data_IF_245758722640
#
_entry.id   IF_245758722640
#
_cell.length_a   1.000
_cell.length_b   1.000
_cell.length_c   1.000
_cell.angle_alpha   90.00
_cell.angle_beta   90.00
_cell.angle_gamma   90.00
#
_symmetry.space_group_name_H-M   'P 1'
#
loop_
_entity.id
_entity.type
_entity.pdbx_description
1 polymer ?
#
# COMPACT_ATOMS: atom_id res chain seq x y z
N UNK A 1 22.99 5.77 35.59
CA UNK A 1 22.96 4.35 36.32
C UNK A 1 21.52 3.68 36.81
N UNK A 2 21.44 2.75 35.77
CA UNK A 2 21.09 1.26 36.56
C UNK A 2 19.57 1.41 36.98
N UNK A 3 19.21 0.77 36.42
CA UNK A 3 17.37 0.17 36.37
C UNK A 3 17.51 -1.04 37.36
N UNK A 4 16.51 -1.29 38.42
CA UNK A 4 16.87 -2.61 38.47
C UNK A 4 14.86 -2.75 38.34
N UNK A 5 14.77 -3.96 38.09
CA UNK A 5 12.93 -4.95 37.85
C UNK A 5 13.07 -5.61 39.36
N UNK A 6 11.68 -5.43 39.75
CA UNK A 6 11.51 -6.73 40.65
C UNK A 6 9.92 -6.95 40.00
N UNK A 7 10.22 -8.34 39.09
CA UNK A 7 8.92 -9.30 39.42
C UNK A 7 8.21 -9.49 40.29
N UNK A 8 7.15 -10.08 40.63
CA UNK A 8 6.52 -10.79 41.14
C UNK A 8 5.34 -11.16 41.13
N UNK A 9 5.16 -12.67 40.04
CA UNK A 9 4.17 -13.21 40.03
C UNK A 9 4.54 -14.59 40.38
N UNK A 10 3.29 -15.50 40.42
CA UNK A 10 3.23 -16.63 41.18
C UNK A 10 2.28 -16.78 42.59
N UNK A 11 0.97 -17.07 42.38
CA UNK A 11 0.14 -17.98 41.90
C UNK A 11 -1.39 -18.61 41.78
N UNK A 12 -2.19 -18.66 41.22
CA UNK A 12 -3.33 -19.71 41.27
C UNK A 12 -3.81 -20.39 42.03
N UNK A 13 -4.52 -20.66 43.05
CA UNK A 13 -6.15 -21.74 42.81
C UNK A 13 -7.25 -21.63 42.47
N UNK A 14 -7.56 -21.83 41.96
CA UNK A 14 -9.21 -22.16 41.05
C UNK A 14 -9.52 -23.73 41.90
N UNK A 15 -10.39 -23.90 42.54
CA UNK A 15 -11.57 -25.07 42.15
C UNK A 15 -12.58 -24.72 42.76
N UNK A 16 -13.83 -24.48 41.95
CA UNK A 16 -15.58 -25.21 41.99
C UNK A 16 -15.99 -25.58 43.28
N UNK A 17 -17.13 -24.79 43.85
CA UNK A 17 -18.34 -25.26 44.12
C UNK A 17 -18.26 -26.38 45.06
N UNK A 18 -18.92 -26.47 46.55
CA UNK A 18 -19.58 -26.93 47.06
C UNK A 18 -21.09 -26.36 47.72
N UNK A 19 -22.21 -26.98 47.07
CA UNK A 19 -23.37 -26.42 47.98
C UNK A 19 -23.61 -27.60 49.29
N UNK A 20 -23.64 -27.06 49.99
CA UNK A 20 -24.48 -27.90 51.23
C UNK A 20 -25.12 -26.53 52.09
N UNK A 21 -25.91 -26.16 52.28
CA UNK A 21 -27.34 -26.81 53.52
C UNK A 21 -27.01 -25.94 54.93
N UNK A 22 -28.26 -25.49 54.25
CA UNK A 22 -29.15 -24.60 55.56
C UNK A 22 -29.00 -25.48 57.20
N UNK A 23 -28.04 -25.73 58.23
CA UNK A 23 -28.68 -24.77 59.76
C UNK A 23 -27.36 -24.47 59.83
N UNK A 24 -28.26 -23.38 60.75
CA UNK A 24 -27.35 -21.94 61.92
C UNK A 24 -26.43 -22.25 62.82
N UNK A 25 -25.65 -21.19 62.42
CA UNK A 25 -25.27 -20.69 64.38
C UNK A 25 -24.42 -19.65 63.78
N UNK A 26 -25.30 -18.49 64.24
CA UNK A 26 -24.14 -17.19 64.54
C UNK A 26 -22.99 -16.70 65.06
N UNK A 27 -21.67 -16.81 64.45
CA UNK A 27 -20.21 -16.46 65.84
C UNK A 27 -20.14 -15.04 65.10
N UNK A 28 -20.12 -14.47 65.78
CA UNK A 28 -19.69 -12.75 66.24
C UNK A 28 -18.56 -12.44 65.53
N UNK A 29 -18.46 -12.12 64.26
CA UNK A 29 -17.45 -10.83 63.77
C UNK A 29 -17.82 -9.78 63.85
N UNK A 30 -18.08 -9.32 64.96
CA UNK A 30 -18.46 -7.44 64.88
C UNK A 30 -17.45 -6.46 65.02
N UNK A 31 -16.15 -7.21 65.38
CA UNK A 31 -14.94 -6.71 65.51
C UNK A 31 -14.37 -6.17 65.09
N UNK A 32 -13.73 -7.05 63.35
CA UNK A 32 -12.40 -6.96 62.61
C UNK A 32 -14.04 -6.23 61.52
N UNK A 33 -14.97 -6.24 61.33
CA UNK A 33 -15.19 -6.02 60.12
C UNK A 33 -15.69 -4.40 60.30
N UNK A 34 -15.69 -3.70 61.00
CA UNK A 34 -15.66 -2.04 61.43
C UNK A 34 -14.15 -1.25 61.03
N UNK A 35 -13.42 -1.92 60.84
CA UNK A 35 -11.45 -1.54 60.37
C UNK A 35 -11.42 -1.56 59.38
N UNK A 36 -11.75 -3.00 59.02
CA UNK A 36 -12.23 -3.29 57.50
C UNK A 36 -12.49 -2.45 56.37
N UNK A 37 -13.94 -2.03 56.87
CA UNK A 37 -14.92 -1.40 55.95
C UNK A 37 -14.23 -0.17 56.40
N UNK A 38 -14.18 0.39 57.53
CA UNK A 38 -13.27 1.69 57.50
C UNK A 38 -12.40 1.90 56.40
N UNK A 39 -11.23 1.31 56.39
CA UNK A 39 -9.97 1.26 55.81
C UNK A 39 -10.26 0.68 54.01
N UNK A 40 -11.54 0.40 53.88
CA UNK A 40 -11.76 0.23 52.52
C UNK A 40 -12.66 1.40 52.44
N UNK A 41 -13.46 2.10 53.09
CA UNK A 41 -13.99 3.52 52.82
C UNK A 41 -13.12 4.38 52.48
N UNK A 42 -12.03 4.64 53.74
CA UNK A 42 -10.75 5.65 53.75
C UNK A 42 -10.24 5.25 52.37
N UNK A 43 -9.94 4.35 52.06
CA UNK A 43 -9.11 3.48 50.74
C UNK A 43 -9.83 4.13 49.34
N UNK A 44 -11.55 3.94 49.45
CA UNK A 44 -12.09 4.62 48.03
C UNK A 44 -11.91 6.27 48.82
N UNK A 45 -12.09 7.03 49.20
CA UNK A 45 -11.97 8.21 49.61
C UNK A 45 -10.72 8.83 49.02
N UNK A 46 -9.67 7.93 49.65
CA UNK A 46 -8.35 8.47 49.28
C UNK A 46 -8.28 8.39 47.46
N UNK A 47 -8.39 7.25 47.25
CA UNK A 47 -8.86 7.11 45.84
C UNK A 47 -9.80 8.15 44.73
N UNK A 48 -10.78 8.30 45.16
CA UNK A 48 -11.47 9.76 44.73
C UNK A 48 -10.91 10.85 44.57
N UNK A 49 -10.35 11.36 46.33
CA UNK A 49 -9.38 12.59 46.19
C UNK A 49 -8.17 12.12 45.37
N UNK A 50 -7.25 11.14 44.90
CA UNK A 50 -6.65 11.22 44.16
C UNK A 50 -6.71 11.14 42.81
N UNK A 51 -8.06 10.77 42.26
CA UNK A 51 -8.73 11.00 40.93
C UNK A 51 -9.18 12.41 40.94
N UNK A 52 -9.83 13.30 41.73
CA UNK A 52 -9.86 14.74 41.82
C UNK A 52 -8.62 15.48 41.75
N UNK A 53 -7.58 15.49 42.30
CA UNK A 53 -6.58 15.96 42.45
C UNK A 53 -6.03 16.17 40.88
N UNK A 54 -5.78 14.52 40.14
CA UNK A 54 -5.65 14.26 38.94
C UNK A 54 -6.40 15.03 38.12
N UNK A 55 -7.81 15.10 38.56
CA UNK A 55 -8.38 15.74 37.41
C UNK A 55 -8.03 17.38 37.60
N UNK A 56 -8.15 17.92 38.89
CA UNK A 56 -8.11 19.00 38.89
C UNK A 56 -6.36 19.90 37.98
N UNK A 57 -5.45 18.80 38.22
CA UNK A 57 -4.30 19.18 37.89
C UNK A 57 -4.28 19.30 36.21
N UNK A 58 -5.08 18.05 35.69
CA UNK A 58 -5.38 18.13 34.00
C UNK A 58 -6.24 19.41 33.69
N UNK A 59 -7.43 20.01 34.44
CA UNK A 59 -7.95 21.15 34.65
C UNK A 59 -7.10 22.34 34.21
N UNK A 60 -6.14 22.63 34.92
CA UNK A 60 -5.48 23.97 35.34
C UNK A 60 -4.28 23.44 34.05
N UNK A 61 -3.62 23.31 33.89
CA UNK A 61 -2.73 22.63 32.81
C UNK A 61 -3.83 22.63 31.46
N UNK A 62 -4.84 22.47 31.30
CA UNK A 62 -5.82 23.15 30.02
C UNK A 62 -6.11 24.53 30.27
N UNK A 63 -6.48 24.92 31.43
CA UNK A 63 -6.60 26.27 31.39
C UNK A 63 -4.98 27.09 31.11
N UNK A 64 -4.23 27.09 31.43
CA UNK A 64 -2.80 27.40 31.11
C UNK A 64 -2.88 27.57 30.16
N UNK A 65 -2.64 26.16 28.82
CA UNK A 65 -2.42 25.91 27.84
C UNK A 65 -3.50 27.13 26.97
N UNK A 66 -4.78 27.32 27.35
CA UNK A 66 -5.85 28.30 26.76
C UNK A 66 -5.55 29.10 26.89
N UNK A 67 -5.00 29.61 28.24
CA UNK A 67 -4.50 31.00 28.04
C UNK A 67 -3.28 31.79 27.69
N UNK A 68 -2.25 30.80 27.46
CA UNK A 68 -1.37 31.19 26.70
C UNK A 68 -1.44 31.21 24.94
N UNK A 69 -2.28 30.28 24.34
CA UNK A 69 -3.04 30.29 23.30
C UNK A 69 -3.86 31.24 23.04
N UNK A 70 -4.67 32.00 23.95
CA UNK A 70 -5.61 33.26 23.51
C UNK A 70 -4.09 34.45 23.56
N UNK A 71 -3.17 34.52 24.14
CA UNK A 71 -1.86 35.38 24.48
C UNK A 71 -1.73 35.48 22.67
N UNK A 72 -0.78 34.26 22.57
CA UNK A 72 -0.31 33.84 21.25
C UNK A 72 -1.34 34.62 20.09
N UNK A 73 -2.54 34.04 20.00
CA UNK A 73 -3.52 34.33 19.00
C UNK A 73 -3.91 35.61 18.99
N UNK A 74 -3.55 36.67 19.74
CA UNK A 74 -3.55 38.50 19.73
C UNK A 74 -2.45 39.24 19.82
N UNK A 75 -1.24 38.20 19.59
CA UNK A 75 0.54 38.57 19.31
C UNK A 75 0.52 38.61 17.52
N UNK A 76 0.40 39.70 17.12
CA UNK A 76 0.58 39.36 15.16
C UNK A 76 2.08 38.76 15.17
N UNK A 77 3.30 39.05 16.03
CA UNK A 77 4.35 38.74 15.59
C UNK A 77 4.59 37.30 15.71
N UNK A 78 3.94 36.67 17.01
CA UNK A 78 3.58 34.93 17.03
C UNK A 78 3.18 34.53 16.17
N UNK A 79 1.52 35.01 15.62
CA UNK A 79 0.63 34.49 14.49
C UNK A 79 1.71 34.38 13.61
N UNK A 80 2.72 35.51 12.98
CA UNK A 80 3.51 35.47 11.60
C UNK A 80 4.41 34.73 12.04
N UNK A 81 5.41 33.73 12.74
CA UNK A 81 6.22 32.97 13.18
C UNK A 81 5.37 31.90 12.81
N UNK A 82 4.56 31.61 13.37
CA UNK A 82 3.58 30.90 13.29
C UNK A 82 3.40 29.98 11.80
N UNK A 83 3.05 31.07 10.74
CA UNK A 83 2.77 30.95 9.80
C UNK A 83 3.99 31.04 9.17
N UNK A 84 4.88 31.31 9.09
CA UNK A 84 6.45 31.05 8.95
C UNK A 84 6.76 29.31 8.82
N UNK A 85 6.55 29.08 10.47
CA UNK A 85 7.12 27.68 10.40
C UNK A 85 5.99 26.81 9.53
N UNK A 86 4.66 27.28 9.09
CA UNK A 86 3.76 26.12 8.57
C UNK A 86 4.08 26.60 7.60
N UNK A 87 4.85 27.36 6.49
CA UNK A 87 5.03 27.50 5.18
C UNK A 87 6.62 26.65 4.69
N UNK A 88 7.13 26.87 6.08
CA UNK A 88 8.71 26.22 5.62
C UNK A 88 8.22 24.26 5.97
N UNK A 89 7.00 24.07 7.31
CA UNK A 89 6.62 22.61 6.55
C UNK A 89 6.25 22.10 5.48
N UNK A 90 5.02 23.20 4.78
CA UNK A 90 4.47 22.85 3.78
C UNK A 90 5.42 22.65 2.69
N UNK A 91 6.92 23.46 3.01
CA UNK A 91 8.17 23.23 1.88
C UNK A 91 8.69 22.23 2.13
N UNK A 92 9.18 21.48 2.88
CA UNK A 92 9.44 20.29 3.47
C UNK A 92 8.87 18.93 2.81
N UNK A 93 7.31 19.62 3.42
CA UNK A 93 6.77 18.37 2.47
C UNK A 93 6.57 18.08 1.24
N UNK A 94 6.24 19.46 0.91
CA UNK A 94 5.79 19.44 -0.66
C UNK A 94 6.90 19.71 -1.94
N UNK A 95 8.05 20.08 -1.57
CA UNK A 95 9.22 20.77 -2.17
C UNK A 95 10.41 20.21 -2.23
N UNK A 96 10.33 18.40 -1.60
CA UNK A 96 11.17 17.85 -1.29
C UNK A 96 10.99 16.12 -1.34
N UNK A 97 12.05 15.54 -1.93
CA UNK A 97 11.76 14.53 -1.99
C UNK A 97 12.42 13.33 -0.68
N UNK A 98 13.45 13.44 -0.89
CA UNK A 98 14.40 12.39 0.63
C UNK A 98 13.54 13.13 1.81
N UNK A 99 13.71 14.03 2.23
CA UNK A 99 13.19 14.82 3.65
C UNK A 99 11.67 14.67 3.79
N UNK A 100 11.17 14.53 2.59
CA UNK A 100 9.35 14.62 2.60
C UNK A 100 9.33 13.33 3.51
N UNK A 101 8.46 13.14 4.01
CA UNK A 101 7.69 11.81 4.55
C UNK A 101 6.70 11.61 4.01
N UNK A 102 5.96 12.87 3.21
CA UNK A 102 4.31 12.53 2.42
C UNK A 102 5.40 12.03 1.22
N UNK A 103 6.39 12.67 0.44
CA UNK A 103 7.09 11.77 -0.82
C UNK A 103 7.50 10.42 -0.74
N UNK A 104 7.89 10.12 0.58
CA UNK A 104 8.20 8.81 0.78
C UNK A 104 7.22 7.79 0.77
N UNK A 105 6.21 8.53 1.52
CA UNK A 105 4.90 7.45 1.73
C UNK A 105 4.55 7.25 0.49
N UNK A 106 4.30 8.04 -0.77
CA UNK A 106 3.79 7.97 -2.11
C UNK A 106 4.67 7.16 -2.72
N UNK A 107 6.24 7.25 -2.64
CA UNK A 107 7.16 6.36 -3.68
C UNK A 107 6.98 5.37 -2.65
N UNK A 108 6.84 4.93 -1.57
CA UNK A 108 6.63 3.65 -0.82
C UNK A 108 5.55 2.17 -1.35
N UNK A 109 4.49 3.19 -1.57
CA UNK A 109 3.03 2.90 -2.26
C UNK A 109 3.53 2.23 -3.48
N UNK A 110 3.50 3.30 -4.25
CA UNK A 110 4.30 2.94 -5.95
C UNK A 110 4.87 1.96 -5.71
N UNK A 111 6.42 1.75 -5.00
CA UNK A 111 7.02 0.89 -5.46
C UNK A 111 6.64 -0.42 -4.84
N UNK A 112 5.95 -0.40 -3.51
CA UNK A 112 5.16 -1.87 -2.83
C UNK A 112 4.19 -2.50 -3.98
N UNK A 113 3.06 -1.77 -4.73
CA UNK A 113 2.75 -2.19 -6.40
C UNK A 113 3.74 -3.08 -6.97
N UNK A 114 4.87 -2.33 -7.15
CA UNK A 114 5.42 -2.66 -8.79
C UNK A 114 5.95 -4.11 -7.87
N UNK A 115 6.64 -3.96 -6.72
CA UNK A 115 7.22 -4.67 -6.38
C UNK A 115 6.62 -6.17 -6.14
N UNK A 116 5.35 -5.82 -5.45
CA UNK A 116 4.48 -7.11 -5.55
C UNK A 116 4.26 -7.82 -6.81
N UNK A 117 4.05 -7.03 -7.51
CA UNK A 117 4.05 -7.29 -9.53
C UNK A 117 5.03 -8.48 -10.04
N UNK A 118 6.61 -7.68 -9.79
CA UNK A 118 7.51 -7.92 -9.86
C UNK A 118 7.96 -9.79 -8.94
N UNK A 119 7.50 -9.76 -7.91
CA UNK A 119 7.46 -10.81 -7.50
C UNK A 119 6.42 -12.14 -7.33
N UNK A 120 5.30 -11.52 -7.97
CA UNK A 120 4.52 -12.78 -8.79
C UNK A 120 3.91 -13.22 -9.68
N UNK A 121 4.32 -11.68 -10.73
CA UNK A 121 3.95 -11.65 -11.60
C UNK A 121 4.65 -13.16 -12.67
N UNK A 122 5.57 -13.64 -12.68
CA UNK A 122 6.26 -14.79 -13.16
C UNK A 122 5.51 -16.17 -13.09
N UNK A 123 4.51 -15.98 -12.15
CA UNK A 123 3.87 -17.41 -11.65
C UNK A 123 1.98 -17.38 -11.92
N UNK A 124 1.98 -16.27 -11.71
CA UNK A 124 0.35 -15.59 -12.32
C UNK A 124 0.02 -16.62 -13.75
N UNK A 125 -1.21 -17.09 -13.73
CA UNK A 125 -1.48 -17.99 -14.83
C UNK A 125 -2.15 -17.02 -15.90
N UNK A 126 -2.31 -16.70 -17.09
CA UNK A 126 -3.03 -16.08 -17.81
C UNK A 126 -3.24 -16.79 -19.37
N UNK A 127 -4.39 -16.40 -19.91
CA UNK A 127 -4.61 -16.96 -21.38
C UNK A 127 -6.27 -16.37 -21.92
N UNK A 128 -6.41 -17.95 -23.00
CA UNK A 128 -7.82 -17.56 -23.25
C UNK A 128 -8.39 -18.65 -23.08
N UNK A 129 -7.96 -19.51 -22.38
CA UNK A 129 -8.53 -20.97 -22.18
C UNK A 129 -10.10 -21.22 -21.71
N UNK A 130 -10.90 -22.35 -22.02
CA UNK A 130 -11.82 -22.21 -21.88
C UNK A 130 -12.65 -23.26 -20.65
N UNK A 131 -11.19 -24.79 -20.36
CA UNK A 131 -10.70 -25.76 -19.59
C UNK A 131 -11.01 -26.94 -20.67
N UNK A 132 -11.18 -26.61 -22.46
CA UNK A 132 -10.71 -27.68 -23.00
C UNK A 132 -8.98 -27.46 -23.59
N UNK A 133 -8.70 -29.14 -23.26
CA UNK A 133 -7.30 -29.45 -23.71
C UNK A 133 -6.47 -29.87 -24.81
N UNK A 134 -7.29 -28.38 -25.92
CA UNK A 134 -6.63 -28.14 -27.19
C UNK A 134 -6.14 -27.51 -26.79
N UNK A 135 -4.92 -26.35 -27.31
CA UNK A 135 -4.04 -25.15 -26.80
C UNK A 135 -4.56 -24.46 -27.07
N UNK A 136 -4.71 -22.82 -26.77
CA UNK A 136 -4.74 -21.43 -26.78
C UNK A 136 -3.97 -20.95 -27.57
N UNK A 137 -3.85 -20.16 -28.82
CA UNK A 137 -2.98 -19.58 -29.42
C UNK A 137 -2.29 -18.83 -27.97
N UNK A 138 -1.20 -18.13 -28.28
CA UNK A 138 -0.70 -17.65 -27.67
C UNK A 138 -0.39 -15.78 -27.61
N UNK A 139 -0.83 -15.20 -26.49
CA UNK A 139 -0.18 -13.66 -26.36
C UNK A 139 0.85 -13.47 -25.46
N UNK A 140 2.13 -12.59 -25.89
CA UNK A 140 3.26 -12.09 -25.70
C UNK A 140 3.51 -11.01 -25.11
N UNK A 141 3.65 -10.87 -23.90
CA UNK A 141 4.03 -9.29 -23.67
C UNK A 141 5.38 -9.35 -23.04
N UNK A 142 5.43 -8.41 -23.57
CA UNK A 142 6.84 -7.57 -23.62
C UNK A 142 7.56 -6.42 -22.30
N UNK A 143 8.35 -6.70 -21.78
CA UNK A 143 8.65 -5.40 -20.39
C UNK A 143 8.05 -6.06 -19.27
N UNK A 144 7.76 -7.33 -19.22
CA UNK A 144 6.92 -7.90 -18.22
C UNK A 144 8.07 -8.98 -17.19
N UNK A 145 7.61 -9.25 -15.88
CA UNK A 145 8.71 -9.69 -14.97
C UNK A 145 8.39 -11.56 -15.14
N UNK A 146 8.84 -12.02 -16.28
CA UNK A 146 8.83 -13.33 -16.68
C UNK A 146 10.21 -14.23 -15.82
N UNK A 147 9.95 -15.68 -15.96
CA UNK A 147 10.89 -16.30 -15.43
C UNK A 147 11.97 -16.05 -16.20
N UNK A 148 13.22 -16.00 -15.82
CA UNK A 148 14.33 -15.67 -16.63
C UNK A 148 14.75 -15.32 -17.81
N UNK A 149 13.52 -14.07 -17.77
CA UNK A 149 12.98 -13.30 -19.29
C UNK A 149 12.27 -12.16 -19.40
N UNK A 150 12.29 -11.14 -19.83
CA UNK A 150 11.73 -9.69 -19.89
C UNK A 150 9.93 -9.67 -20.94
N UNK A 151 9.78 -11.05 -20.54
CA UNK A 151 8.34 -11.49 -20.88
C UNK A 151 7.63 -12.23 -20.26
N UNK A 152 6.05 -11.51 -19.82
CA UNK A 152 5.05 -13.00 -19.58
C UNK A 152 4.39 -13.24 -21.07
N UNK A 153 3.89 -15.21 -21.33
CA UNK A 153 3.55 -15.93 -22.07
C UNK A 153 2.01 -15.91 -21.40
N UNK A 154 0.69 -15.53 -22.24
CA UNK A 154 -0.50 -15.81 -21.52
C UNK A 154 -0.85 -16.97 -22.34
N UNK A 155 -0.52 -18.02 -22.22
CA UNK A 155 -1.13 -19.57 -23.26
C UNK A 155 -1.57 -20.44 -22.63
N UNK A 156 -2.35 -20.22 -21.17
CA UNK A 156 -2.93 -21.03 -20.35
C UNK A 156 -4.57 -21.40 -20.77
N UNK A 157 -4.57 -23.20 -20.64
CA UNK A 157 -5.97 -23.45 -21.71
C UNK A 157 -7.02 -23.44 -20.16
N UNK A 158 -6.77 -23.67 -19.39
CA UNK A 158 -7.98 -23.42 -18.04
C UNK A 158 -8.70 -22.66 -18.09
N UNK A 159 -10.02 -22.56 -17.37
CA UNK A 159 -10.69 -21.37 -17.90
C UNK A 159 -10.51 -20.26 -17.44
N UNK A 160 -10.47 -18.75 -17.80
CA UNK A 160 -10.72 -17.62 -17.65
C UNK A 160 -12.00 -17.08 -17.17
N UNK A 161 -11.12 -16.31 -15.93
CA UNK A 161 -12.14 -15.44 -15.12
C UNK A 161 -11.78 -15.08 -13.76
N UNK A 162 -12.37 -14.87 -12.83
CA UNK A 162 -12.58 -14.53 -11.25
C UNK A 162 -12.23 -16.16 -10.74
N UNK A 163 -10.94 -16.16 -10.44
CA UNK A 163 -10.48 -17.02 -9.35
C UNK A 163 -10.23 -18.30 -10.25
N UNK A 164 -10.02 -17.86 -11.53
CA UNK A 164 -8.62 -19.15 -12.55
C UNK A 164 -8.12 -18.39 -13.12
N UNK A 165 -7.52 -18.25 -14.54
CA UNK A 165 -6.34 -18.05 -15.09
C UNK A 165 -7.27 -16.57 -15.86
N UNK A 166 -5.95 -15.37 -15.45
CA UNK A 166 -6.81 -13.94 -15.95
C UNK A 166 -6.72 -14.02 -17.51
N UNK A 167 -8.07 -13.47 -18.02
CA UNK A 167 -7.87 -13.40 -18.82
C UNK A 167 -6.65 -11.89 -20.19
N UNK A 168 -6.98 -12.57 -20.86
CA UNK A 168 -5.62 -11.69 -22.16
C UNK A 168 -6.52 -10.26 -21.82
N UNK A 169 -7.27 -10.03 -22.02
CA UNK A 169 -7.85 -8.28 -21.86
C UNK A 169 -7.83 -7.96 -20.30
N UNK A 170 -7.80 -8.41 -19.39
CA UNK A 170 -7.28 -8.41 -18.05
C UNK A 170 -5.62 -7.94 -17.68
N UNK A 171 -5.24 -8.85 -18.20
CA UNK A 171 -3.37 -8.95 -18.48
C UNK A 171 -3.20 -7.53 -19.15
N UNK A 172 -3.71 -7.12 -20.21
CA UNK A 172 -3.26 -5.94 -20.95
C UNK A 172 -3.66 -4.69 -20.18
N UNK A 173 -4.97 -4.44 -19.62
CA UNK A 173 -5.18 -3.71 -18.28
C UNK A 173 -4.11 -3.65 -17.68
N UNK A 174 -3.34 -4.61 -16.92
CA UNK A 174 -2.32 -4.79 -15.64
C UNK A 174 -0.89 -4.23 -16.32
N UNK A 175 -1.33 -4.68 -17.44
CA UNK A 175 0.13 -4.51 -18.78
C UNK A 175 0.44 -3.30 -18.83
N UNK A 176 -0.78 -2.40 -19.55
CA UNK A 176 -0.56 -0.88 -19.43
C UNK A 176 -0.02 0.18 -18.25
N UNK A 177 -1.08 -0.53 -16.98
CA UNK A 177 -0.36 0.29 -15.76
C UNK A 177 1.09 0.46 -15.68
N UNK A 178 1.62 -1.31 -15.60
CA UNK A 178 2.59 -1.43 -14.87
C UNK A 178 3.95 -0.95 -16.03
N UNK A 179 3.64 -0.65 -16.81
CA UNK A 179 4.34 -0.12 -18.50
C UNK A 179 4.52 1.53 -17.90
N UNK A 180 3.25 1.71 -17.61
CA UNK A 180 3.34 3.22 -17.39
C UNK A 180 4.21 3.58 -16.27
N UNK A 181 4.11 3.08 -15.08
CA UNK A 181 4.66 2.93 -13.88
C UNK A 181 6.64 2.63 -13.91
N UNK A 182 6.41 1.95 -14.62
CA UNK A 182 8.15 1.36 -15.07
C UNK A 182 8.80 2.40 -15.93
N UNK A 183 8.10 3.10 -17.10
CA UNK A 183 8.22 4.22 -17.93
C UNK A 183 8.76 5.62 -17.31
N UNK A 184 8.02 5.86 -15.67
CA UNK A 184 8.51 6.43 -15.31
C UNK A 184 9.68 6.70 -14.56
N UNK A 185 9.49 5.49 -13.63
CA UNK A 185 10.61 5.33 -12.44
C UNK A 185 11.97 5.03 -13.65
N UNK A 186 11.92 4.70 -15.10
CA UNK A 186 13.14 4.44 -15.55
C UNK A 186 13.75 5.84 -16.29
N UNK A 187 12.91 6.40 -16.79
CA UNK A 187 13.00 7.68 -17.06
C UNK A 187 13.35 9.16 -16.62
N UNK A 188 12.94 9.33 -15.60
CA UNK A 188 12.65 10.52 -14.38
C UNK A 188 13.30 10.06 -13.48
N UNK A 189 13.57 9.16 -12.84
CA UNK A 189 13.76 8.34 -11.35
C UNK A 189 12.48 8.63 -10.22
N UNK A 190 11.22 8.49 -10.94
CA UNK A 190 9.60 8.70 -10.65
C UNK A 190 8.92 9.37 -10.67
N UNK A 191 8.38 9.51 -9.82
CA UNK A 191 7.64 11.17 -9.99
C UNK A 191 8.52 12.70 -9.63
N UNK A 192 7.62 13.59 -10.29
CA UNK A 192 8.10 15.06 -9.10
C UNK A 192 8.01 15.39 -8.16
N UNK A 193 8.44 16.43 -7.12
CA UNK A 193 8.26 16.86 -6.03
C UNK A 193 6.50 16.84 -5.51
N UNK A 194 5.94 16.70 -4.55
CA UNK A 194 4.39 16.77 -4.35
C UNK A 194 3.79 18.06 -4.83
N UNK A 195 4.25 19.25 -4.82
CA UNK A 195 4.07 20.66 -5.00
C UNK A 195 4.36 20.90 -6.51
N UNK A 196 4.63 20.19 -6.83
CA UNK A 196 4.88 20.67 -8.55
C UNK A 196 4.01 19.92 -9.59
N UNK A 197 3.97 20.17 -10.74
CA UNK A 197 3.02 20.28 -11.84
C UNK A 197 3.73 19.24 -12.64
N UNK A 198 2.72 17.90 -12.80
CA UNK A 198 3.42 17.01 -13.66
C UNK A 198 4.08 17.09 -15.09
N UNK A 199 5.42 16.22 -15.20
CA UNK A 199 6.34 16.09 -16.40
C UNK A 199 5.26 15.09 -17.60
N UNK A 200 5.99 15.25 -18.59
CA UNK A 200 5.86 14.49 -19.47
C UNK A 200 6.48 13.74 -19.73
N UNK A 201 5.87 11.74 -20.12
CA UNK A 201 6.64 11.09 -19.84
C UNK A 201 6.21 9.85 -21.35
N UNK A 202 6.77 9.78 -22.15
CA UNK A 202 6.60 8.71 -23.08
C UNK A 202 6.31 6.92 -22.84
N UNK A 203 5.44 6.45 -23.31
CA UNK A 203 4.92 5.46 -22.79
C UNK A 203 5.47 4.33 -23.75
N UNK A 204 5.94 3.65 -23.88
CA UNK A 204 6.05 2.50 -25.04
C UNK A 204 5.85 1.18 -24.48
N UNK A 205 5.17 0.18 -24.89
CA UNK A 205 5.30 -1.16 -24.76
C UNK A 205 5.10 -1.98 -26.36
N UNK A 206 5.17 -3.29 -26.12
CA UNK A 206 4.57 -4.12 -27.34
C UNK A 206 4.35 -5.04 -26.74
N UNK A 207 3.30 -5.61 -27.80
CA UNK A 207 3.04 -7.39 -27.35
C UNK A 207 2.86 -8.34 -28.60
N UNK A 208 2.71 -9.40 -28.73
CA UNK A 208 3.26 -10.64 -29.94
C UNK A 208 1.96 -11.49 -29.49
N UNK A 209 0.97 -11.44 -30.86
CA UNK A 209 0.48 -12.70 -30.51
C UNK A 209 0.70 -13.48 -31.72
N UNK A 210 0.94 -15.07 -31.10
CA UNK A 210 1.14 -15.93 -32.23
C UNK A 210 0.27 -17.35 -32.16
N UNK A 211 0.10 -17.11 -33.49
CA UNK A 211 -1.37 -18.27 -33.62
C UNK A 211 -0.25 -18.97 -34.59
N UNK A 212 -1.01 -20.83 -34.55
CA UNK A 212 -0.18 -21.92 -35.10
C UNK A 212 -1.38 -21.77 -36.61
N UNK A 213 -1.09 -21.83 -37.45
CA UNK A 213 -1.98 -22.40 -38.75
C UNK A 213 -2.81 -24.00 -39.06
N UNK A 214 -2.41 -24.52 -37.74
CA UNK A 214 -2.80 -25.96 -38.27
C UNK A 214 -4.06 -26.34 -36.64
N UNK A 215 -4.42 -25.48 -35.97
CA UNK A 215 -5.35 -25.63 -34.53
C UNK A 215 -6.33 -24.60 -34.84
N UNK A 216 -7.48 -25.41 -35.02
CA UNK A 216 -8.47 -24.76 -35.26
C UNK A 216 -8.73 -24.49 -33.73
N UNK A 217 -8.22 -23.23 -33.24
CA UNK A 217 -8.66 -22.61 -31.98
C UNK A 217 -9.62 -22.56 -31.76
N UNK A 218 -9.97 -23.83 -30.20
CA UNK A 218 -10.88 -23.40 -29.16
C UNK A 218 -12.16 -22.74 -28.97
N UNK A 219 -11.96 -21.55 -29.42
CA UNK A 219 -12.89 -20.19 -29.14
C UNK A 219 -12.07 -18.83 -29.90
N UNK A 220 -11.31 -18.96 -30.73
CA UNK A 220 -11.27 -17.79 -31.22
C UNK A 220 -10.90 -16.79 -30.38
N UNK A 221 -10.29 -17.08 -29.53
CA UNK A 221 -10.52 -15.70 -28.09
C UNK A 221 -9.33 -14.83 -28.40
N UNK A 222 -8.21 -15.50 -28.85
CA UNK A 222 -6.54 -15.30 -29.50
C UNK A 222 -6.72 -13.91 -30.57
N UNK A 223 -7.50 -14.45 -31.73
CA UNK A 223 -7.87 -13.87 -32.90
C UNK A 223 -8.74 -12.73 -32.62
N UNK A 224 -9.71 -13.33 -31.64
CA UNK A 224 -10.51 -11.18 -31.80
C UNK A 224 -9.99 -10.63 -30.41
N UNK A 225 -8.98 -11.01 -29.84
CA UNK A 225 -7.98 -9.76 -29.45
C UNK A 225 -6.98 -9.07 -30.29
N UNK A 226 -6.38 -9.78 -30.89
CA UNK A 226 -5.34 -9.23 -32.04
C UNK A 226 -6.12 -8.82 -33.38
N UNK A 227 -7.06 -8.92 -33.76
CA UNK A 227 -8.00 -8.24 -34.72
C UNK A 227 -8.46 -7.19 -34.23
N UNK A 228 -9.19 -7.35 -32.84
CA UNK A 228 -9.97 -5.82 -32.28
C UNK A 228 -8.80 -4.78 -32.59
N UNK A 229 -9.22 -4.14 -33.26
CA UNK A 229 -8.66 -2.69 -33.74
C UNK A 229 -8.59 -2.21 -32.28
N UNK A 230 -7.45 -1.40 -31.52
CA UNK A 230 -7.69 -0.65 -30.82
C UNK A 230 -8.29 0.60 -30.82
N UNK A 231 -9.59 0.95 -30.34
CA UNK A 231 -10.24 1.68 -30.60
C UNK A 231 -9.90 2.69 -29.56
N UNK A 232 -9.12 3.95 -30.51
CA UNK A 232 -8.94 5.23 -30.66
C UNK A 232 -9.65 5.37 -29.32
N UNK A 233 -8.45 6.00 -28.12
CA UNK A 233 -8.55 7.41 -27.50
C UNK A 233 -7.38 7.92 -28.08
N UNK A 234 -8.19 9.75 -28.18
CA UNK A 234 -7.33 10.60 -29.21
C UNK A 234 -5.94 11.02 -29.29
N UNK A 235 -5.36 10.43 -28.85
CA UNK A 235 -3.39 10.39 -28.74
C UNK A 235 -2.64 9.40 -28.76
N UNK A 236 -3.22 7.79 -28.88
CA UNK A 236 -2.31 6.73 -28.72
C UNK A 236 -1.80 6.28 -30.63
N UNK A 237 -0.73 6.35 -30.44
CA UNK A 237 -0.04 5.75 -31.69
C UNK A 237 -0.11 4.00 -31.52
N UNK A 238 -0.69 3.29 -32.59
CA UNK A 238 -0.92 1.85 -32.23
C UNK A 238 -0.71 1.39 -33.67
N UNK A 239 0.46 0.66 -33.59
CA UNK A 239 1.14 -0.38 -35.20
C UNK A 239 1.08 -1.45 -34.84
N UNK A 240 0.86 -2.43 -36.16
CA UNK A 240 1.08 -3.41 -36.18
C UNK A 240 1.85 -3.71 -37.48
N UNK A 241 2.91 -5.23 -36.93
CA UNK A 241 3.35 -5.86 -37.94
C UNK A 241 2.82 -7.04 -37.40
N UNK A 242 2.84 -7.95 -38.90
CA UNK A 242 2.54 -9.15 -39.26
C UNK A 242 3.86 -10.07 -40.34
N UNK A 243 4.15 -10.90 -39.32
CA UNK A 243 5.23 -11.73 -39.99
C UNK A 243 5.23 -13.22 -40.04
N UNK A 244 5.01 -13.95 -40.78
CA UNK A 244 4.92 -15.69 -40.33
C UNK A 244 6.16 -16.07 -40.84
N UNK A 245 6.10 -16.87 -39.77
CA UNK A 245 7.49 -17.97 -39.68
C UNK A 245 7.44 -19.24 -39.13
N UNK A 246 7.92 -20.35 -40.05
CA UNK A 246 7.85 -21.97 -39.94
C UNK A 246 5.98 -22.19 -39.79
N UNK A 247 5.05 -21.48 -40.53
CA UNK A 247 3.65 -21.82 -40.36
C UNK A 247 3.25 -21.12 -39.56
N UNK A 248 3.66 -20.39 -38.39
CA UNK A 248 3.26 -19.74 -37.40
C UNK A 248 3.06 -18.29 -37.51
N UNK A 249 1.80 -17.32 -37.68
CA UNK A 249 1.50 -16.17 -37.63
C UNK A 249 1.82 -15.54 -36.58
N UNK A 250 2.57 -14.38 -36.57
CA UNK A 250 3.12 -13.71 -35.22
C UNK A 250 2.34 -12.41 -35.53
N UNK A 251 1.63 -11.66 -34.79
CA UNK A 251 1.37 -10.17 -35.34
C UNK A 251 1.97 -9.82 -34.16
N UNK A 252 2.60 -8.62 -34.09
CA UNK A 252 3.09 -7.86 -33.37
C UNK A 252 2.62 -6.25 -33.16
N UNK A 253 2.22 -5.90 -31.75
CA UNK A 253 1.31 -4.98 -31.71
C UNK A 253 2.34 -4.11 -30.86
N UNK A 254 2.52 -2.62 -31.39
CA UNK A 254 3.42 -1.82 -30.84
C UNK A 254 2.52 -0.36 -30.10
N UNK A 255 2.23 -0.47 -28.88
CA UNK A 255 1.62 1.03 -28.57
C UNK A 255 2.73 2.07 -28.10
N UNK A 256 2.48 3.29 -28.13
CA UNK A 256 3.15 4.44 -27.52
C UNK A 256 2.01 5.66 -27.86
N UNK A 257 2.13 6.04 -26.60
CA UNK A 257 1.36 7.36 -25.89
C UNK A 257 2.21 8.39 -24.63
N UNK A 258 1.66 9.76 -24.86
CA UNK A 258 2.37 10.39 -23.64
C UNK A 258 1.39 10.47 -22.41
N UNK A 259 1.82 10.53 -21.37
CA UNK A 259 1.41 10.35 -20.51
C UNK A 259 1.85 12.00 -19.08
N UNK A 260 1.08 12.31 -18.26
CA UNK A 260 1.35 13.29 -17.38
C UNK A 260 1.95 12.53 -16.27
N UNK A 261 2.81 12.48 -15.82
CA UNK A 261 3.63 11.92 -14.66
C UNK A 261 3.65 12.84 -13.39
N UNK A 262 3.04 12.52 -12.75
CA UNK A 262 2.51 13.02 -11.30
C UNK A 262 2.38 11.73 -10.30
N UNK A 263 2.25 12.17 -8.83
CA UNK A 263 2.29 11.26 -7.67
C UNK A 263 0.41 10.45 -7.83
N UNK A 264 -0.08 11.95 -8.38
CA UNK A 264 -1.31 11.00 -8.69
C UNK A 264 -2.03 10.27 -9.91
N UNK A 265 -1.33 10.46 -10.89
CA UNK A 265 -1.53 9.66 -12.09
C UNK A 265 -0.84 7.95 -11.86
N UNK A 266 0.58 8.36 -11.23
CA UNK A 266 0.82 6.89 -10.66
C UNK A 266 0.11 5.80 -9.90
N UNK A 267 -0.29 6.80 -8.90
CA UNK A 267 -0.91 5.93 -7.92
C UNK A 267 -2.38 5.34 -8.63
N UNK A 268 -2.75 5.90 -9.32
CA UNK A 268 -4.02 5.47 -10.10
C UNK A 268 -3.61 4.18 -10.66
N UNK A 269 -2.59 4.45 -11.67
CA UNK A 269 -2.23 3.10 -12.13
C UNK A 269 -1.66 1.88 -11.34
N UNK A 270 -0.92 2.37 -10.44
CA UNK A 270 -0.73 1.38 -9.09
C UNK A 270 -1.88 1.01 -8.65
N UNK A 271 -2.94 1.32 -8.51
CA UNK A 271 -4.12 0.87 -8.07
C UNK A 271 -5.03 0.49 -9.09
N UNK A 272 -4.90 0.30 -10.12
CA UNK A 272 -5.14 -0.49 -11.69
C UNK A 272 -4.74 -1.62 -11.67
N UNK A 273 -3.40 -1.80 -11.16
CA UNK A 273 -2.57 -3.09 -10.82
C UNK A 273 -3.31 -4.04 -10.16
N UNK A 274 -3.69 -3.43 -8.88
CA UNK A 274 -4.01 -3.86 -7.77
C UNK A 274 -5.57 -4.19 -7.60
N UNK A 275 -5.89 -3.36 -8.79
CA UNK A 275 -7.68 -3.82 -8.69
C UNK A 275 -8.12 -5.10 -9.85
N UNK A 276 -6.71 -5.28 -10.63
CA UNK A 276 -7.41 -6.29 -11.43
C UNK A 276 -7.09 -7.81 -10.91
N UNK A 277 -5.85 -7.62 -9.81
CA UNK A 277 -4.96 -8.53 -9.32
C UNK A 277 -6.30 -8.95 -8.06
N UNK A 278 -7.07 -8.08 -7.56
CA UNK A 278 -7.96 -8.28 -6.60
C UNK A 278 -9.33 -8.72 -7.23
N UNK A 279 -9.68 -8.35 -8.46
CA UNK A 279 -10.79 -8.97 -8.86
C UNK A 279 -10.71 -10.20 -9.73
N UNK A 280 -9.65 -10.26 -10.17
CA UNK A 280 -9.50 -11.63 -11.22
C UNK A 280 -8.74 -13.10 -10.02
N UNK A 281 -8.40 -12.34 -9.02
CA UNK A 281 -7.93 -13.31 -7.94
C UNK A 281 -7.17 -14.56 -8.87
N UNK A 282 -5.96 -14.60 -9.98
CA UNK A 282 -5.80 -15.57 -10.64
C UNK A 282 -5.16 -16.92 -10.12
N UNK A 283 -4.99 -18.14 -10.85
CA UNK A 283 -4.59 -19.02 -10.11
C UNK A 283 -2.82 -18.63 -10.57
N UNK A 284 -2.13 -19.60 -9.61
CA UNK A 284 -0.92 -19.59 -9.96
C UNK A 284 -0.15 -20.51 -10.32
N UNK A 285 0.72 -20.85 -11.19
CA UNK A 285 1.44 -22.18 -11.53
C UNK A 285 2.20 -22.75 -10.48
N UNK A 286 2.13 -24.15 -10.91
CA UNK A 286 3.08 -25.23 -9.75
C UNK A 286 4.46 -24.81 -9.99
N UNK A 287 5.16 -25.02 -8.87
CA UNK A 287 6.86 -25.12 -9.08
C UNK A 287 7.11 -25.92 -9.84
N UNK A 288 6.58 -27.38 -9.61
CA UNK A 288 7.13 -28.42 -10.51
C UNK A 288 6.29 -28.84 -11.40
N UNK A 289 5.45 -28.23 -11.78
CA UNK A 289 4.86 -28.04 -13.45
C UNK A 289 4.37 -26.71 -13.81
N UNK A 290 4.56 -25.82 -14.87
CA UNK A 290 3.75 -24.35 -15.63
C UNK A 290 2.83 -24.65 -15.45
N UNK A 291 2.30 -26.11 -16.05
CA UNK A 291 0.44 -25.96 -16.62
C UNK A 291 -0.67 -26.84 -15.59
N UNK A 292 0.74 -26.95 -14.48
CA UNK A 292 -0.79 -26.65 -13.19
C UNK A 292 -0.62 -25.84 -12.32
N UNK A 293 -2.08 -25.86 -12.08
CA UNK A 293 -2.48 -25.11 -10.40
C UNK A 293 -1.57 -25.38 -9.50
N UNK A 294 -0.96 -24.42 -8.92
CA UNK A 294 -0.10 -24.76 -8.13
C UNK A 294 -0.83 -23.69 -6.50
N UNK A 295 0.22 -23.18 -5.66
CA UNK A 295 -0.06 -22.64 -4.05
C UNK A 295 1.03 -22.02 -4.20
N UNK A 296 1.14 -21.21 -2.82
CA UNK A 296 2.06 -20.58 -2.08
C UNK A 296 4.10 -21.17 -2.18
N UNK A 297 3.87 -22.35 -2.66
CA UNK A 297 5.14 -22.95 -2.54
C UNK A 297 6.17 -22.43 -3.67
N UNK A 298 6.24 -21.32 -4.55
CA UNK A 298 7.36 -20.93 -5.07
C UNK A 298 7.83 -19.44 -3.92
N UNK A 299 6.99 -19.29 -2.93
CA UNK A 299 7.59 -18.18 -2.19
C UNK A 299 7.60 -18.73 -0.61
N UNK A 300 7.54 -20.14 -0.36
CA UNK A 300 7.91 -20.86 0.84
C UNK A 300 6.61 -20.85 1.42
N UNK A 301 5.53 -20.17 0.97
CA UNK A 301 4.05 -20.27 1.56
C UNK A 301 3.59 -22.19 1.32
N UNK A 302 2.31 -21.63 3.01
CA UNK A 302 1.66 -23.21 3.09
C UNK A 302 0.43 -22.91 2.57
N UNK A 303 -0.08 -21.93 1.85
CA UNK A 303 -1.31 -21.32 1.51
C UNK A 303 -1.72 -22.31 0.15
N UNK A 304 -2.55 -22.46 -0.11
CA UNK A 304 -3.04 -23.06 -1.51
C UNK A 304 -4.57 -22.33 -1.83
N UNK A 305 -4.36 -22.66 -3.24
CA UNK A 305 -6.05 -21.57 -3.90
C UNK A 305 -4.49 -20.92 -4.90
N UNK A 306 -5.66 -19.38 -5.44
CA UNK A 306 -5.26 -18.46 -6.22
C UNK A 306 -4.36 -16.89 -5.33
N UNK A 307 -4.39 -16.72 -6.10
CA UNK A 307 -2.99 -15.20 -5.92
C UNK A 307 -3.91 -14.57 -4.88
N UNK A 308 -5.09 -13.95 -4.61
CA UNK A 308 -5.78 -13.79 -3.72
C UNK A 308 -5.93 -14.25 -2.49
N UNK A 309 -5.81 -15.86 -2.11
CA UNK A 309 -5.87 -16.89 -0.83
C UNK A 309 -4.43 -16.72 -0.31
N UNK A 310 -3.44 -16.51 -1.17
CA UNK A 310 -1.95 -16.74 -1.21
C UNK A 310 -1.45 -15.70 -0.68
N UNK A 311 -1.89 -14.44 -0.96
CA UNK A 311 -1.40 -13.21 -1.11
C UNK A 311 -2.36 -12.35 -0.48
N UNK A 312 -3.40 -12.54 0.45
CA UNK A 312 -4.28 -11.99 1.17
C UNK A 312 -3.75 -10.43 1.98
N UNK A 313 -2.93 -11.37 2.42
CA UNK A 313 -2.30 -9.58 3.69
C UNK A 313 -1.97 -8.83 2.51
N UNK A 314 -0.96 -8.98 1.86
CA UNK A 314 -0.10 -8.21 0.77
C UNK A 314 -1.07 -7.84 -0.07
N UNK A 315 -1.84 -7.59 -0.67
CA UNK A 315 -2.97 -7.70 -1.43
C UNK A 315 -3.33 -6.14 -0.74
N UNK A 316 -4.15 -6.62 0.59
CA UNK A 316 -4.78 -5.78 1.24
C UNK A 316 -4.19 -4.75 1.70
N UNK A 317 -2.84 -4.99 2.18
CA UNK A 317 -1.73 -3.79 3.03
C UNK A 317 -1.36 -2.81 1.35
N UNK A 318 -1.16 -3.26 0.54
CA UNK A 318 -0.51 -2.80 -0.84
C UNK A 318 -1.66 -1.42 -1.15
N UNK A 319 -2.82 -2.10 -1.02
CA UNK A 319 -4.07 -1.53 -1.77
C UNK A 319 -4.59 -0.36 -0.36
N UNK A 320 -3.99 -0.65 0.62
CA UNK A 320 -4.17 0.43 1.78
C UNK A 320 -2.97 1.29 1.42
N UNK A 321 -2.06 1.53 1.47
CA UNK A 321 -0.56 1.84 1.14
C UNK A 321 -0.90 3.09 -0.06
N UNK A 322 -1.63 2.37 -1.23
CA UNK A 322 -1.91 3.55 -2.91
C UNK A 322 -3.16 4.18 -1.86
N UNK A 323 -4.45 4.05 -1.23
CA UNK A 323 -5.13 4.87 -0.73
C UNK A 323 -4.93 5.79 0.06
N UNK A 324 -4.27 5.32 1.41
CA UNK A 324 -3.17 6.38 2.13
C UNK A 324 -2.62 7.73 0.92
N UNK A 325 -1.70 7.18 0.16
CA UNK A 325 -1.03 7.85 -0.92
C UNK A 325 -1.88 8.80 -1.56
N UNK A 326 -2.88 8.60 -2.32
CA UNK A 326 -3.85 8.68 -2.56
C UNK A 326 -4.15 10.08 -1.84
N UNK A 327 -4.71 9.93 -0.53
CA UNK A 327 -4.82 10.73 -0.02
C UNK A 327 -4.35 11.79 0.56
N UNK A 328 -2.90 11.75 0.72
CA UNK A 328 -1.61 12.40 0.50
C UNK A 328 -1.54 13.40 -0.37
N UNK A 329 -2.11 12.90 -1.31
CA UNK A 329 -1.49 13.72 -2.63
C UNK A 329 -2.81 14.98 -3.18
N UNK A 330 -4.10 14.28 -2.09
CA UNK A 330 -5.23 15.36 -1.82
C UNK A 330 -5.11 16.08 -1.05
N UNK A 331 -4.67 15.83 0.31
CA UNK A 331 -3.93 16.98 1.05
C UNK A 331 -2.88 17.99 0.65
N UNK A 332 -1.96 17.32 -0.20
CA UNK A 332 -1.06 18.03 -0.42
C UNK A 332 -1.58 19.60 -1.04
N UNK A 333 -2.37 19.39 -2.12
CA UNK A 333 -2.57 20.21 -3.14
C UNK A 333 -3.75 21.54 -2.18
N UNK A 334 -4.38 20.97 -1.09
CA UNK A 334 -4.70 22.05 -0.30
C UNK A 334 -3.57 22.49 0.19
N UNK A 335 -2.41 22.50 1.30
CA UNK A 335 -1.25 22.55 1.51
C UNK A 335 -0.37 23.61 0.91
N UNK A 336 -0.92 23.04 -0.29
CA UNK A 336 0.18 24.28 -1.50
C UNK A 336 -0.72 25.33 -1.93
N UNK A 337 -1.89 25.92 -2.02
CA UNK A 337 -3.16 26.82 -2.43
C UNK A 337 -3.37 27.63 -1.22
N UNK A 338 -2.76 27.13 0.19
CA UNK A 338 -3.04 28.04 1.29
C UNK A 338 -1.72 28.38 1.94
N UNK A 339 -0.60 28.67 1.30
CA UNK A 339 0.44 28.97 1.43
C UNK A 339 0.55 30.82 1.77
N UNK A 340 -0.43 31.29 1.19
CA UNK A 340 -0.30 33.00 0.81
C UNK A 340 -1.41 33.83 2.13
N UNK A 341 -0.93 32.73 3.32
CA UNK A 341 -1.96 33.35 4.28
C UNK A 341 -1.77 34.97 5.29
N UNK A 342 -1.65 35.70 4.60
CA UNK A 342 -1.04 37.25 5.05
C UNK A 342 -1.57 37.85 6.06
N UNK A 343 -1.23 38.63 7.15
CA UNK A 343 -1.74 39.53 7.94
C UNK A 343 -1.84 40.74 7.58
N UNK A 344 -3.12 41.49 7.28
CA UNK A 344 -3.13 42.81 6.54
C UNK A 344 -3.21 44.27 7.48
N UNK A 345 -3.40 43.95 8.78
CA UNK A 345 -2.83 44.92 9.39
C UNK A 345 -1.87 44.85 11.16
N UNK A 346 -0.87 44.36 11.09
CA UNK A 346 -0.18 43.82 11.97
C UNK A 346 0.05 45.32 12.88
N UNK A 347 -0.34 46.28 12.88
CA UNK A 347 0.37 47.19 13.99
C UNK A 347 -1.35 47.79 15.31
N UNK A 348 -2.39 46.84 14.53
CA UNK A 348 -3.52 47.37 15.12
C UNK A 348 -4.46 46.06 14.82
N UNK A 349 -3.86 45.08 15.00
CA UNK A 349 -4.61 43.54 14.90
C UNK A 349 -5.52 43.28 16.02
N UNK A 350 -6.82 43.12 15.33
CA UNK A 350 -7.69 42.74 16.22
C UNK A 350 -8.60 41.32 15.92
N UNK A 351 -8.03 40.11 17.11
CA UNK A 351 -8.62 39.10 16.82
C UNK A 351 -9.94 38.60 16.12
N UNK A 352 -11.05 39.65 16.38
CA UNK A 352 -12.34 39.33 16.23
C UNK A 352 -12.52 40.02 14.79
N UNK A 353 -12.14 41.06 14.33
CA UNK A 353 -11.92 41.12 12.66
C UNK A 353 -11.16 41.04 11.57
N UNK A 354 -9.56 41.03 12.13
CA UNK A 354 -8.25 41.35 11.23
C UNK A 354 -8.09 39.82 10.85
N UNK A 355 -8.87 38.40 11.79
CA UNK A 355 -8.29 36.93 11.33
C UNK A 355 -9.15 36.03 10.36
N UNK A 356 -9.38 37.04 9.18
CA UNK A 356 -10.10 36.04 8.10
C UNK A 356 -9.08 35.21 7.23
N UNK A 357 -7.64 34.99 7.66
CA UNK A 357 -6.40 34.14 6.97
C UNK A 357 -6.67 33.05 8.21
N UNK A 358 -7.26 33.34 9.15
CA UNK A 358 -6.97 31.67 10.40
C UNK A 358 -7.45 30.68 9.18
N UNK A 359 -8.81 30.56 8.57
CA UNK A 359 -9.83 29.79 8.14
C UNK A 359 -8.53 29.25 7.26
N UNK A 360 -7.68 29.70 6.70
CA UNK A 360 -6.73 29.12 5.63
C UNK A 360 -5.54 28.44 6.06
N UNK A 361 -5.66 28.99 7.10
CA UNK A 361 -3.73 28.94 8.08
C UNK A 361 -4.36 27.25 9.02
N UNK A 362 -6.06 27.25 9.59
CA UNK A 362 -6.05 26.49 10.15
C UNK A 362 -6.76 25.14 8.75
N UNK A 363 -6.94 25.37 7.48
CA UNK A 363 -6.91 24.23 6.69
C UNK A 363 -5.28 23.67 5.78
N UNK A 364 -4.41 24.70 6.18
CA UNK A 364 -3.04 24.13 5.74
C UNK A 364 -2.55 23.55 6.59
N UNK A 365 -2.73 24.09 8.20
CA UNK A 365 -2.02 23.14 9.30
C UNK A 365 -2.99 21.74 9.39
N UNK A 366 -4.13 21.80 9.06
CA UNK A 366 -4.59 20.27 9.20
C UNK A 366 -4.27 19.13 8.22
N UNK A 367 -4.28 20.16 6.58
CA UNK A 367 -4.01 19.36 5.90
C UNK A 367 -2.12 18.52 5.80
N UNK A 368 -1.40 19.81 6.67
CA UNK A 368 0.03 19.21 6.98
C UNK A 368 -0.46 18.25 7.63
N UNK A 369 -1.02 18.39 9.48
CA UNK A 369 -0.97 17.04 10.22
C UNK A 369 -1.27 15.79 9.49
N UNK A 370 -2.54 15.72 8.43
CA UNK A 370 -3.31 14.69 8.32
C UNK A 370 -2.21 14.12 6.96
N UNK A 371 -1.48 14.53 6.25
CA UNK A 371 -0.47 13.96 5.66
C UNK A 371 0.71 13.34 6.41
N UNK A 372 1.26 13.60 7.81
CA UNK A 372 1.89 13.26 8.71
C UNK A 372 1.68 11.85 9.25
N UNK A 373 -0.20 11.96 9.52
CA UNK A 373 -0.68 10.80 10.01
C UNK A 373 -0.50 9.70 8.94
N UNK A 374 -1.46 10.21 7.87
CA UNK A 374 -1.69 9.06 6.24
C UNK A 374 0.14 8.38 6.37
N UNK A 375 0.84 8.98 6.45
CA UNK A 375 2.62 9.04 5.60
C UNK A 375 3.17 7.87 7.07
N UNK A 376 2.67 8.10 8.30
CA UNK A 376 2.73 6.70 9.09
C UNK A 376 1.91 5.93 9.20
N UNK A 377 0.52 5.82 8.42
CA UNK A 377 0.00 4.54 8.15
C UNK A 377 0.46 3.83 7.15
N UNK A 378 1.34 4.13 6.11
CA UNK A 378 1.41 3.58 5.11
C UNK A 378 2.75 2.76 5.58
N UNK A 379 3.70 3.16 6.20
CA UNK A 379 4.62 2.78 7.13
C UNK A 379 3.97 1.54 7.98
N UNK A 380 2.73 1.77 8.37
CA UNK A 380 2.36 0.87 9.67
C UNK A 380 2.00 -0.45 8.37
N UNK A 381 1.17 -0.23 7.48
CA UNK A 381 0.74 -1.11 6.77
C UNK A 381 1.88 -2.16 6.26
N UNK A 382 2.99 -1.51 6.04
CA UNK A 382 4.03 -2.33 5.82
C UNK A 382 5.05 -3.12 6.58
N UNK A 383 4.74 -2.55 8.20
CA UNK A 383 4.97 -3.33 9.26
C UNK A 383 4.35 -4.70 9.79
N UNK A 384 3.02 -4.32 9.28
CA UNK A 384 1.89 -5.55 9.28
C UNK A 384 2.07 -6.45 8.46
N UNK A 385 3.00 -6.41 7.19
CA UNK A 385 2.88 -7.32 6.11
C UNK A 385 5.12 -7.79 6.82
N UNK A 386 5.32 -6.96 7.61
CA UNK A 386 6.63 -7.51 7.96
C UNK A 386 6.64 -8.63 9.18
N UNK A 387 5.45 -7.99 10.05
CA UNK A 387 5.23 -9.01 11.22
C UNK A 387 4.84 -10.27 11.35
N UNK A 388 4.45 -11.11 10.00
CA UNK A 388 3.56 -12.12 9.68
C UNK A 388 4.78 -13.19 8.92
N UNK A 389 4.96 -14.09 9.98
CA UNK A 389 6.37 -15.12 9.41
C UNK A 389 5.94 -15.98 8.82
N UNK A 390 5.38 -15.86 7.49
CA UNK A 390 4.92 -16.70 6.89
C UNK A 390 5.67 -17.24 5.45
N UNK A 391 7.10 -16.77 5.32
CA UNK A 391 8.01 -17.78 4.19
C UNK A 391 8.81 -18.31 5.00
N UNK A 392 8.99 -19.69 4.65
CA UNK A 392 10.22 -20.57 4.88
C UNK A 392 11.39 -20.17 4.10
N UNK A 393 12.48 -20.28 4.83
CA UNK A 393 13.66 -19.87 4.95
C UNK A 393 14.62 -20.77 3.90
N UNK A 394 13.83 -22.03 4.07
CA UNK A 394 14.97 -23.23 3.52
C UNK A 394 14.86 -22.99 1.89
N UNK A 395 14.01 -22.17 1.26
CA UNK A 395 13.94 -21.81 -0.48
C UNK A 395 15.57 -20.83 -0.24
N UNK A 396 15.97 -20.65 0.66
CA UNK A 396 17.49 -19.69 0.39
C UNK A 396 18.59 -20.15 1.07
N UNK A 397 18.71 -22.27 1.47
CA UNK A 397 19.09 -22.96 1.79
C UNK A 397 19.74 -22.20 3.41
N UNK A 398 18.53 -21.45 3.85
CA UNK A 398 18.59 -21.25 4.68
C UNK A 398 17.53 -22.16 6.11
N UNK A 399 17.98 -22.20 7.75
CA UNK A 399 17.20 -22.72 8.69
C UNK A 399 16.04 -21.32 9.45
N UNK A 400 14.86 -21.48 9.49
CA UNK A 400 14.09 -21.04 10.23
C UNK A 400 13.38 -19.60 9.22
N UNK A 401 12.55 -18.74 9.79
CA UNK A 401 11.27 -18.49 9.24
C UNK A 401 11.86 -16.92 8.55
N UNK A 402 10.92 -16.29 7.91
CA UNK A 402 11.32 -14.77 7.58
C UNK A 402 9.50 -14.48 7.60
N UNK A 403 9.46 -12.78 6.60
CA UNK A 403 8.41 -12.51 6.23
C UNK A 403 8.74 -12.20 4.84
N UNK A 404 7.43 -11.88 4.10
CA UNK A 404 7.72 -12.00 2.57
C UNK A 404 8.07 -10.75 1.94
N UNK A 405 7.96 -9.46 3.00
CA UNK A 405 8.36 -8.56 2.67
C UNK A 405 10.33 -8.69 2.73
N UNK A 406 10.81 -8.93 3.43
CA UNK A 406 12.16 -9.50 3.53
C UNK A 406 12.84 -10.24 2.81
N UNK A 407 11.97 -11.63 2.28
CA UNK A 407 12.41 -12.71 1.22
C UNK A 407 12.68 -12.30 -0.18
N UNK A 408 11.17 -11.31 -0.09
CA UNK A 408 11.19 -10.94 -1.72
C UNK A 408 10.80 -9.25 -1.83
N UNK A 409 9.68 -8.59 -1.53
CA UNK A 409 9.22 -7.65 -1.90
C UNK A 409 10.15 -6.45 -1.50
N UNK A 410 11.52 -6.44 -0.70
CA UNK A 410 12.16 -5.73 -0.27
C UNK A 410 13.65 -6.15 -0.63
N UNK A 411 13.77 -7.18 -1.30
CA UNK A 411 14.62 -7.78 -2.19
C UNK A 411 15.10 -7.12 -3.60
N UNK A 412 15.92 -7.67 -3.90
CA UNK A 412 16.23 -7.27 -5.45
C UNK A 412 17.32 -8.57 -6.08
N UNK A 413 16.89 -9.13 -6.53
CA UNK A 413 18.55 -9.99 -7.16
C UNK A 413 19.72 -9.41 -8.30
N UNK A 414 20.91 -10.01 -8.22
CA UNK A 414 22.00 -9.33 -9.03
C UNK A 414 21.44 -9.59 -10.52
N UNK A 415 21.98 -7.73 -10.52
CA UNK A 415 21.52 -7.63 -11.78
C UNK A 415 19.61 -7.56 -12.14
N UNK A 416 18.88 -7.07 -11.41
CA UNK A 416 17.71 -7.00 -11.12
C UNK A 416 17.46 -6.11 -11.40
N UNK A 417 15.94 -5.28 -11.33
CA UNK A 417 15.50 -4.86 -11.09
C UNK A 417 15.99 -2.33 -10.66
N UNK A 418 17.07 -2.73 -10.45
CA UNK A 418 17.25 -1.20 -10.24
C UNK A 418 16.35 -0.58 -11.19
N UNK A 419 16.21 0.69 -9.55
CA UNK A 419 14.92 1.55 -9.80
C UNK A 419 14.83 2.20 -11.72
N UNK A 420 16.06 2.22 -11.77
CA UNK A 420 16.79 3.19 -13.22
C UNK A 420 16.83 2.42 -14.38
N UNK A 421 16.97 1.06 -14.29
CA UNK A 421 17.10 0.13 -15.37
C UNK A 421 16.16 -0.89 -15.88
N UNK A 422 14.82 -0.61 -15.23
CA UNK A 422 13.36 -1.03 -15.92
C UNK A 422 14.09 -2.82 -15.54
N UNK A 423 12.82 -4.02 -16.17
CA UNK A 423 12.72 -4.98 -16.06
C UNK A 423 13.89 -5.74 -16.71
N UNK A 424 14.67 -6.70 -16.30
CA UNK A 424 15.52 -7.36 -16.50
C UNK A 424 15.36 -8.80 -16.68
N UNK A 425 15.77 -10.15 -17.21
CA UNK A 425 15.82 -10.88 -16.68
C UNK A 425 15.53 -11.95 -15.73
N UNK A 426 16.40 -11.03 -14.69
CA UNK A 426 16.35 -11.36 -13.48
C UNK A 426 15.60 -10.89 -12.41
N UNK A 427 14.36 -9.56 -12.43
CA UNK A 427 13.61 -8.86 -11.79
C UNK A 427 12.64 -9.97 -11.46
N UNK A 428 12.10 -10.82 -12.06
CA UNK A 428 11.25 -12.24 -11.19
C UNK A 428 11.42 -12.67 -9.85
N UNK A 429 9.79 -12.63 -9.04
CA UNK A 429 10.47 -12.92 -7.52
C UNK A 429 11.33 -12.46 -6.81
N UNK A 430 11.62 -11.03 -6.95
CA UNK A 430 12.07 -10.09 -5.89
C UNK A 430 11.55 -9.18 -6.34
#
# INVERSE_FOLDING_TARGET
MKKHILSLALGSLLVSTLSAEDDGFYTSVGYQIGEAAQMVTNTKGIQQLSDNYENLNNLLTRYSTLNTLIKLSSDPSAINAARENLNAGATGLLKEKTNSPAYQAVSLALNAAVGLWNTIGYAVMCGNGNGTCGGPGSVIFSGQPGQGSTQITCNRYESTGPGGSMSIPEFKKLNEAYRIIQQALKNQGGFPELGEEGTKVNVRYKYECKQSSNDSDINGGVDQFCQAKNSSSNSNSSSTQTTTQDGVTITTTYVEFYITNNAQELLNQAANIMQVLNTQCPLVRSTNNENAAGDGSPWGLSTSGNACRIFQQEFSQVTSMIKNAQEIVVQSKIANADQKAEIINPSNFNPFTDASFAQSMLKNAQAQANMFNLAEQVKQNLEVMQNNNNVNKQLFHEKGMTNFVSAFLASCKEDGTLPNEGVTSNTWGA
#
